data_IF_339020315799
#
_entry.id   IF_339020315799
#
_cell.length_a   1.000
_cell.length_b   1.000
_cell.length_c   1.000
_cell.angle_alpha   90.00
_cell.angle_beta   90.00
_cell.angle_gamma   90.00
#
_symmetry.space_group_name_H-M   'P 1'
#
loop_
_entity.id
_entity.type
_entity.pdbx_description
1 polymer ?
#
# COMPACT_ATOMS: atom_id res chain seq x y z
N UNK A 1 -17.33 24.27 35.01
CA UNK A 1 -16.43 23.93 33.94
C UNK A 1 -16.07 24.71 32.85
N UNK A 2 -14.60 25.27 32.61
CA UNK A 2 -14.02 26.03 31.77
C UNK A 2 -14.34 25.44 30.48
N UNK A 3 -14.02 25.88 29.04
CA UNK A 3 -14.08 25.85 27.87
C UNK A 3 -12.93 24.51 27.63
N UNK A 4 -11.68 25.17 28.74
CA UNK A 4 -10.27 24.77 27.95
C UNK A 4 -9.86 23.61 29.23
N UNK A 5 -11.07 23.00 30.07
CA UNK A 5 -11.30 22.05 30.61
C UNK A 5 -11.96 21.20 29.92
N UNK A 6 -12.92 21.53 29.32
CA UNK A 6 -13.93 20.27 28.51
C UNK A 6 -12.84 19.69 26.97
N UNK A 7 -12.19 20.86 26.78
CA UNK A 7 -11.02 20.20 25.36
C UNK A 7 -10.36 19.41 25.98
N UNK A 8 -9.41 19.77 27.44
CA UNK A 8 -9.03 18.88 27.61
C UNK A 8 -9.03 17.42 27.93
N UNK A 9 -10.27 17.30 28.53
CA UNK A 9 -11.03 16.36 28.83
C UNK A 9 -11.00 15.19 27.89
N UNK A 10 -11.70 16.23 26.22
CA UNK A 10 -11.72 15.44 25.73
C UNK A 10 -10.81 15.23 24.76
N UNK A 11 -9.54 15.75 24.41
CA UNK A 11 -8.76 15.13 24.53
C UNK A 11 -7.94 14.21 24.73
N UNK A 12 -8.30 13.99 26.46
CA UNK A 12 -7.82 12.48 27.50
C UNK A 12 -8.70 11.54 27.16
N UNK A 13 -10.15 11.64 26.86
CA UNK A 13 -10.75 10.69 26.44
C UNK A 13 -10.62 10.13 25.04
N UNK A 14 -10.62 11.00 24.13
CA UNK A 14 -9.57 10.74 22.99
C UNK A 14 -8.33 9.89 22.78
N UNK A 15 -7.44 10.21 23.35
CA UNK A 15 -6.27 9.60 23.52
C UNK A 15 -6.54 8.22 24.42
N UNK A 16 -7.48 8.19 25.34
CA UNK A 16 -7.44 6.92 25.71
C UNK A 16 -7.97 5.82 25.31
N UNK A 17 -9.05 6.58 23.58
CA UNK A 17 -9.38 5.33 22.86
C UNK A 17 -8.65 5.11 21.79
N UNK A 18 -7.92 6.25 21.48
CA UNK A 18 -6.49 5.98 20.38
C UNK A 18 -5.93 4.75 21.31
N UNK A 19 -5.34 4.86 22.33
CA UNK A 19 -4.34 4.19 23.03
C UNK A 19 -5.02 2.80 23.43
N UNK A 20 -6.40 2.38 23.31
CA UNK A 20 -7.20 0.94 23.49
C UNK A 20 -7.23 0.24 22.27
N UNK A 21 -7.06 1.67 21.18
CA UNK A 21 -6.83 1.00 19.66
C UNK A 21 -5.80 0.41 19.37
N UNK A 22 -4.55 1.01 20.00
CA UNK A 22 -3.54 0.59 19.28
C UNK A 22 -3.03 1.43 18.03
N UNK A 23 -3.91 2.32 17.88
CA UNK A 23 -3.84 2.91 16.09
C UNK A 23 -3.51 4.40 16.96
N UNK A 24 -1.79 4.22 17.01
CA UNK A 24 -1.50 5.44 17.38
C UNK A 24 -0.90 6.19 15.68
N UNK A 25 -1.98 7.03 15.45
CA UNK A 25 -1.20 8.00 14.47
C UNK A 25 -0.10 8.72 14.35
N UNK A 26 0.73 8.25 13.92
CA UNK A 26 2.10 9.40 13.31
C UNK A 26 1.79 10.42 13.62
N UNK A 27 1.99 12.01 13.93
CA UNK A 27 1.59 12.98 13.63
C UNK A 27 3.07 13.12 12.39
N UNK A 28 2.76 13.76 11.54
CA UNK A 28 4.14 14.55 11.01
C UNK A 28 4.40 13.63 9.87
N UNK A 29 4.08 12.72 9.22
CA UNK A 29 4.49 12.02 8.12
C UNK A 29 3.81 12.86 6.40
N UNK A 30 4.81 13.49 5.93
CA UNK A 30 4.73 14.06 4.74
C UNK A 30 4.33 12.91 3.84
N UNK A 31 4.38 11.84 3.52
CA UNK A 31 4.44 10.38 3.38
C UNK A 31 5.20 8.76 3.55
N UNK A 32 5.31 8.07 3.23
CA UNK A 32 6.08 6.89 3.40
C UNK A 32 7.15 6.95 2.44
N UNK A 33 8.57 6.03 2.65
CA UNK A 33 9.32 5.81 1.46
C UNK A 33 9.00 4.53 0.88
N UNK A 34 9.33 4.07 -0.12
CA UNK A 34 8.82 3.00 -1.09
C UNK A 34 10.17 2.84 -0.88
N UNK A 35 10.32 0.74 -1.49
CA UNK A 35 11.61 0.14 -1.90
C UNK A 35 12.52 1.01 -2.79
N UNK A 36 13.49 1.12 -2.38
CA UNK A 36 14.83 1.80 -3.47
C UNK A 36 14.28 1.43 -4.84
N UNK A 37 14.21 0.48 -5.43
CA UNK A 37 13.90 0.10 -6.94
C UNK A 37 12.89 0.64 -7.49
N UNK A 38 11.84 1.18 -6.35
CA UNK A 38 10.60 1.72 -7.28
C UNK A 38 10.68 3.09 -6.99
N UNK A 39 11.71 4.04 -6.48
CA UNK A 39 12.08 5.08 -6.16
C UNK A 39 12.04 6.03 -7.76
N UNK A 40 12.71 5.11 -8.58
CA UNK A 40 12.28 6.37 -9.89
C UNK A 40 10.87 6.15 -10.39
N UNK A 41 10.04 5.66 -9.94
CA UNK A 41 8.50 5.55 -10.38
C UNK A 41 7.76 6.21 -9.42
N UNK A 42 8.10 5.75 -7.93
CA UNK A 42 6.99 6.02 -6.75
C UNK A 42 8.18 6.52 -5.89
N UNK A 43 8.86 7.97 -5.39
CA UNK A 43 9.46 8.22 -4.55
C UNK A 43 9.31 7.78 -3.19
N UNK A 44 8.48 8.43 -3.20
CA UNK A 44 7.39 8.62 -1.59
C UNK A 44 5.59 8.34 -2.02
N UNK A 45 5.15 7.34 -1.10
CA UNK A 45 3.10 7.49 -1.05
C UNK A 45 3.23 8.66 -0.32
N UNK A 46 2.43 9.43 -0.73
CA UNK A 46 2.09 10.37 -0.02
C UNK A 46 0.46 10.47 0.06
N UNK A 47 -0.29 11.25 1.03
CA UNK A 47 -1.82 11.13 0.73
C UNK A 47 -2.45 10.81 -0.50
N UNK A 48 -3.39 10.09 -0.31
CA UNK A 48 -3.84 10.25 -1.93
C UNK A 48 -4.26 8.58 -2.38
N UNK A 49 -4.40 8.61 -3.48
CA UNK A 49 -4.67 7.02 -4.51
C UNK A 49 -3.47 6.88 -5.69
N UNK A 50 -3.42 5.66 -5.53
CA UNK A 50 -2.11 5.48 -6.43
C UNK A 50 -2.78 3.81 -7.35
N UNK A 51 -2.87 3.59 -8.51
CA UNK A 51 -3.28 2.76 -8.78
C UNK A 51 -1.97 1.56 -9.38
N UNK A 52 -2.19 0.66 -9.12
CA UNK A 52 -1.03 -0.55 -9.54
C UNK A 52 -1.43 -1.41 -10.48
N UNK A 53 -1.11 -1.13 -11.69
CA UNK A 53 -1.75 -2.37 -12.43
C UNK A 53 -0.91 -3.38 -12.74
N UNK A 54 -1.62 -4.57 -12.80
CA UNK A 54 -0.47 -6.19 -13.54
C UNK A 54 -0.24 -6.56 -12.54
N UNK A 55 -0.06 -6.18 -10.75
CA UNK A 55 0.49 -6.90 -9.90
C UNK A 55 0.06 -6.45 -8.67
N UNK A 56 -0.20 -7.36 -8.16
CA UNK A 56 -0.26 -7.47 -6.49
C UNK A 56 0.93 -7.78 -5.59
N UNK A 57 1.63 -8.48 -6.50
CA UNK A 57 3.10 -8.44 -5.50
C UNK A 57 3.82 -6.91 -5.54
N UNK A 58 3.96 -6.05 -6.51
CA UNK A 58 4.26 -4.78 -6.67
C UNK A 58 3.41 -3.87 -5.07
N UNK A 59 1.84 -4.02 -4.89
CA UNK A 59 1.57 -3.60 -4.34
C UNK A 59 1.62 -3.99 -3.04
N UNK A 60 1.54 -5.79 -2.65
CA UNK A 60 1.89 -5.90 -1.22
C UNK A 60 3.21 -5.61 -1.14
N UNK A 61 4.35 -5.62 -1.78
CA UNK A 61 5.69 -5.08 -1.53
C UNK A 61 5.95 -3.39 -1.52
N UNK A 62 5.26 -2.47 -1.73
CA UNK A 62 5.17 -1.13 -1.36
C UNK A 62 4.40 -0.84 0.44
N UNK A 63 3.05 -1.95 0.57
CA UNK A 63 2.24 -1.65 1.62
C UNK A 63 3.37 -2.52 3.31
N UNK A 64 3.84 -3.55 2.67
CA UNK A 64 4.93 -4.11 3.52
C UNK A 64 6.19 -3.25 3.80
N UNK A 65 6.70 -2.40 2.81
CA UNK A 65 7.84 -1.82 3.19
C UNK A 65 7.26 -0.26 3.50
N UNK A 66 6.37 0.42 4.02
CA UNK A 66 5.74 1.49 4.61
C UNK A 66 5.14 0.63 5.88
N UNK A 67 4.36 -0.25 6.49
CA UNK A 67 4.52 -1.20 7.44
C UNK A 67 5.87 -1.15 8.08
N UNK A 68 6.88 -1.85 7.32
CA UNK A 68 8.32 -1.97 8.17
C UNK A 68 8.66 -0.37 8.71
N UNK A 69 8.24 0.70 8.27
CA UNK A 69 8.51 1.83 8.83
C UNK A 69 7.21 2.40 9.92
N UNK A 70 6.57 1.60 10.42
CA UNK A 70 5.47 1.53 10.94
C UNK A 70 4.21 2.10 10.95
N UNK A 71 4.50 2.13 9.54
CA UNK A 71 2.70 2.21 9.03
C UNK A 71 1.57 1.28 9.62
N UNK A 72 0.33 1.85 9.76
CA UNK A 72 -0.84 1.36 9.91
C UNK A 72 -1.24 0.71 8.62
N UNK A 73 -1.37 -0.49 7.95
CA UNK A 73 -2.34 -1.00 6.94
C UNK A 73 -3.42 -1.87 7.24
N UNK A 74 -4.46 -1.79 6.24
CA UNK A 74 -5.78 -1.89 6.01
C UNK A 74 -5.64 -3.28 4.67
N UNK A 75 -5.82 -4.09 4.69
CA UNK A 75 -6.05 -4.64 3.26
C UNK A 75 -7.94 -4.83 3.15
N UNK A 76 -8.26 -4.17 2.09
CA UNK A 76 -9.90 -4.43 2.31
C UNK A 76 -10.51 -5.03 0.88
N UNK A 77 -11.12 -5.94 0.35
CA UNK A 77 -11.68 -6.38 -0.45
C UNK A 77 -10.54 -7.07 -1.27
N UNK A 78 -9.76 -8.04 -0.21
CA UNK A 78 -9.09 -9.38 -0.83
C UNK A 78 -9.32 -10.41 -0.28
N UNK A 79 -10.16 -11.57 -0.82
CA UNK A 79 -10.38 -12.55 0.41
C UNK A 79 -9.60 -13.99 0.48
N UNK A 80 -8.70 -13.87 -0.50
CA UNK A 80 -7.40 -14.51 -0.89
C UNK A 80 -5.71 -14.01 -0.42
N UNK A 81 -5.15 -13.84 0.82
CA UNK A 81 -4.46 -13.45 1.11
C UNK A 81 -3.35 -14.59 1.57
N UNK A 82 -2.33 -14.84 1.09
CA UNK A 82 -1.33 -15.41 1.58
C UNK A 82 -0.75 -14.98 2.43
N UNK A 83 -0.86 -15.00 3.95
CA UNK A 83 -0.80 -14.42 5.28
C UNK A 83 0.97 -14.69 5.52
N UNK A 84 1.38 -15.85 5.23
CA UNK A 84 3.52 -15.90 5.20
C UNK A 84 4.01 -15.13 4.10
N UNK A 85 3.30 -15.59 2.95
CA UNK A 85 3.60 -14.01 1.34
C UNK A 85 3.81 -12.81 1.99
N UNK A 86 2.38 -12.85 2.32
CA UNK A 86 2.41 -11.17 3.14
C UNK A 86 3.56 -10.71 3.87
N UNK A 87 4.08 -11.78 5.14
CA UNK A 87 4.76 -11.54 5.97
C UNK A 87 6.47 -11.26 5.68
N UNK A 88 6.68 -12.32 4.20
CA UNK A 88 7.74 -12.74 3.40
C UNK A 88 7.73 -11.09 2.52
N UNK A 89 6.96 -10.27 2.59
CA UNK A 89 6.76 -9.08 1.88
C UNK A 89 7.20 -7.89 2.88
N UNK A 90 7.35 -8.22 3.48
CA UNK A 90 8.02 -7.04 4.91
C UNK A 90 6.58 -6.68 5.64
N UNK A 91 5.52 -7.35 5.39
CA UNK A 91 4.01 -6.72 5.81
C UNK A 91 3.87 -7.13 7.17
N UNK A 92 4.22 -6.16 8.37
CA UNK A 92 3.60 -5.81 10.28
C UNK A 92 2.46 -6.69 10.32
N UNK A 93 2.56 -7.90 10.13
CA UNK A 93 1.15 -8.40 10.77
C UNK A 93 0.58 -7.84 12.11
N UNK A 94 1.55 -7.56 12.99
CA UNK A 94 0.60 -6.67 13.92
C UNK A 94 0.32 -5.51 14.05
N UNK A 95 0.81 -4.74 12.77
CA UNK A 95 0.12 -3.33 12.30
C UNK A 95 -0.99 -3.46 11.24
N UNK A 96 -1.75 -4.88 10.77
CA UNK A 96 -2.29 -4.87 10.00
C UNK A 96 -3.46 -5.32 10.24
N UNK A 97 -4.86 -4.78 9.48
CA UNK A 97 -6.08 -5.35 9.63
C UNK A 97 -6.69 -5.71 8.72
N UNK A 98 -7.47 -6.78 8.55
CA UNK A 98 -7.95 -7.64 7.43
C UNK A 98 -9.44 -7.12 7.02
N UNK A 99 -9.81 -7.21 6.09
CA UNK A 99 -11.49 -6.64 5.44
C UNK A 99 -11.65 -7.64 4.58
N UNK A 100 -11.87 -9.15 4.60
CA UNK A 100 -11.89 -9.65 3.26
C UNK A 100 -12.96 -9.71 2.16
N UNK A 101 -14.12 -9.20 2.91
CA UNK A 101 -15.15 -8.96 2.12
C UNK A 101 -16.04 -7.25 2.92
N UNK A 102 -16.00 -6.77 2.77
CA UNK A 102 -16.53 -5.60 2.95
C UNK A 102 -18.09 -4.91 1.88
N UNK A 103 -18.64 -6.08 1.39
CA UNK A 103 -19.40 -5.69 0.29
C UNK A 103 -20.10 -4.60 0.55
N UNK A 104 -21.81 -4.52 0.41
CA UNK A 104 -22.21 -2.97 0.08
C UNK A 104 -21.40 -2.02 1.02
N UNK A 105 -20.79 -2.21 2.17
CA UNK A 105 -20.59 -1.51 3.33
C UNK A 105 -18.93 -0.49 3.04
N UNK A 106 -18.68 -1.26 2.12
CA UNK A 106 -17.09 -0.79 1.09
C UNK A 106 -16.92 0.81 1.40
N UNK A 107 -17.83 1.72 1.00
CA UNK A 107 -18.04 2.95 1.01
C UNK A 107 -17.55 3.48 2.71
N UNK A 108 -18.36 3.17 3.34
CA UNK A 108 -18.06 2.78 4.61
C UNK A 108 -17.01 2.45 5.51
N UNK A 109 -16.67 1.33 5.43
CA UNK A 109 -15.75 0.88 5.95
C UNK A 109 -13.96 1.86 5.42
N UNK A 110 -14.46 1.83 4.03
CA UNK A 110 -12.97 2.73 3.33
C UNK A 110 -12.70 4.20 4.01
N UNK A 111 -14.29 4.43 4.42
CA UNK A 111 -14.01 5.95 5.28
C UNK A 111 -13.70 5.77 6.48
N UNK A 112 -14.27 4.86 7.14
CA UNK A 112 -13.58 4.92 8.67
C UNK A 112 -12.02 4.22 8.61
N UNK A 113 -11.92 3.55 7.88
CA UNK A 113 -10.31 3.34 7.71
C UNK A 113 -9.52 4.71 7.36
N UNK A 114 -10.10 5.65 6.48
CA UNK A 114 -9.51 6.54 6.21
C UNK A 114 -9.12 7.45 7.37
N UNK A 115 -9.82 7.39 8.25
CA UNK A 115 -9.73 8.26 9.97
C UNK A 115 -8.37 7.52 10.70
N UNK A 116 -8.55 6.17 10.69
CA UNK A 116 -7.39 5.86 11.43
C UNK A 116 -6.30 4.68 11.34
N UNK A 117 -5.97 4.85 9.70
CA UNK A 117 -5.20 3.88 8.80
C UNK A 117 -3.97 4.83 8.36
N UNK A 118 -2.91 4.46 7.86
CA UNK A 118 -1.96 5.13 6.92
C UNK A 118 -2.60 4.62 5.73
N UNK A 119 -2.42 3.77 4.99
CA UNK A 119 -2.61 2.77 4.10
C UNK A 119 -3.46 2.05 3.77
N UNK A 120 -4.14 2.02 3.09
CA UNK A 120 -5.31 1.16 2.49
C UNK A 120 -5.40 0.55 1.62
N UNK A 121 -4.91 -0.80 1.66
CA UNK A 121 -4.93 -1.91 0.27
C UNK A 121 -6.09 -2.27 -0.26
N UNK A 122 -6.87 -1.62 -1.11
CA UNK A 122 -8.11 -1.85 -1.64
C UNK A 122 -7.87 -2.52 -2.83
N UNK A 123 -8.07 -3.78 -2.88
CA UNK A 123 -9.15 -5.04 -4.06
C UNK A 123 -9.93 -4.14 -5.08
N UNK A 124 -10.47 -5.19 -5.66
CA UNK A 124 -11.79 -4.58 -6.39
C UNK A 124 -13.32 -4.57 -5.95
N UNK A 125 -13.77 -3.38 -5.60
CA UNK A 125 -14.79 -2.89 -4.80
C UNK A 125 -16.01 -2.17 -5.75
N UNK A 126 -17.31 -2.46 -5.11
CA UNK A 126 -18.57 -2.20 -5.59
C UNK A 126 -18.24 -0.67 -5.12
N UNK A 127 -17.47 0.41 -5.83
CA UNK A 127 -17.63 1.84 -5.62
C UNK A 127 -18.54 2.83 -6.64
N UNK A 128 -19.26 3.53 -6.11
CA UNK A 128 -19.72 5.00 -7.10
C UNK A 128 -18.76 5.89 -7.27
N UNK A 129 -18.78 6.31 -8.48
CA UNK A 129 -18.14 7.60 -8.91
C UNK A 129 -18.18 8.54 -7.78
N UNK A 130 -19.80 8.61 -7.00
CA UNK A 130 -19.37 9.37 -5.86
C UNK A 130 -18.55 9.22 -4.61
N UNK A 131 -18.95 7.71 -4.46
CA UNK A 131 -17.61 7.33 -3.21
C UNK A 131 -16.44 7.43 -3.68
N UNK A 132 -16.01 7.27 -4.85
CA UNK A 132 -14.35 7.40 -5.19
C UNK A 132 -13.73 8.36 -5.08
N UNK A 133 -14.90 9.74 -5.31
CA UNK A 133 -14.70 11.66 -5.29
C UNK A 133 -14.25 11.67 -3.75
N UNK A 134 -15.35 11.27 -3.28
CA UNK A 134 -15.54 11.76 -1.99
C UNK A 134 -14.31 10.98 -0.76
N UNK A 135 -13.90 9.88 -1.00
CA UNK A 135 -13.00 8.99 -0.98
C UNK A 135 -11.20 9.83 -1.32
N UNK A 136 -11.29 10.28 -2.24
CA UNK A 136 -10.03 10.47 -2.98
C UNK A 136 -9.87 12.24 -1.97
N UNK A 137 -11.42 12.79 -1.79
CA UNK A 137 -10.84 14.30 -0.91
C UNK A 137 -10.78 13.89 0.65
N UNK A 138 -11.20 12.63 1.19
CA UNK A 138 -11.14 12.54 2.39
C UNK A 138 -9.48 12.12 2.80
N UNK A 139 -8.85 10.96 2.14
CA UNK A 139 -7.44 10.57 2.44
C UNK A 139 -6.53 11.69 1.94
N UNK A 140 -6.89 12.59 1.47
CA UNK A 140 -5.68 13.40 1.09
C UNK A 140 -6.17 14.52 2.27
N UNK A 141 -7.43 14.61 3.22
CA UNK A 141 -7.47 15.50 4.40
C UNK A 141 -7.21 14.79 5.24
N UNK A 142 -6.86 13.54 5.62
CA UNK A 142 -6.40 12.77 6.73
C UNK A 142 -5.54 12.00 6.41
N UNK A 143 -4.66 12.62 5.33
CA UNK A 143 -3.12 12.06 5.42
C UNK A 143 -3.04 10.35 4.96
N UNK A 144 -4.18 9.71 4.64
CA UNK A 144 -4.28 8.65 3.96
C UNK A 144 -3.66 8.02 2.85
N UNK A 145 -3.44 7.20 2.17
CA UNK A 145 -2.91 6.58 1.05
C UNK A 145 -3.82 5.55 0.71
N UNK A 146 -4.32 5.55 -0.56
CA UNK A 146 -4.85 3.83 -0.89
C UNK A 146 -3.91 3.57 -2.20
N UNK A 147 -3.51 2.13 -2.13
CA UNK A 147 -3.36 1.15 -3.17
C UNK A 147 -3.84 0.84 -3.68
N UNK A 148 -4.66 0.88 -4.91
CA UNK A 148 -5.93 0.00 -5.47
C UNK A 148 -5.11 -0.77 -6.89
N UNK A 149 -5.57 -1.85 -7.11
CA UNK A 149 -5.44 -2.47 -8.34
C UNK A 149 -6.54 -1.79 -9.75
N UNK A 150 -7.45 -1.18 -8.91
CA UNK A 150 -8.42 -0.20 -10.16
C UNK A 150 -8.83 0.86 -9.45
N UNK A 151 -8.40 2.41 -9.67
CA UNK A 151 -9.14 2.82 -9.56
C UNK A 151 -8.96 4.15 -10.73
N UNK A 152 -10.50 4.46 -11.26
CA UNK A 152 -10.02 5.68 -12.33
C UNK A 152 -10.26 6.71 -11.37
N UNK A 153 -9.59 7.57 -11.72
CA UNK A 153 -8.85 8.99 -11.04
C UNK A 153 -7.79 8.79 -10.14
N UNK A 154 -6.74 7.78 -10.11
CA UNK A 154 -5.86 7.78 -9.06
C UNK A 154 -5.10 9.46 -9.41
N UNK A 155 -4.76 9.15 -8.43
CA UNK A 155 -3.18 10.39 -8.73
C UNK A 155 -2.08 10.20 -9.52
N UNK A 156 -1.61 8.65 -9.03
CA UNK A 156 -0.83 8.06 -9.44
C UNK A 156 -0.91 7.04 -10.71
N UNK A 157 -0.71 6.47 -11.53
CA UNK A 157 -0.42 5.43 -12.22
C UNK A 157 0.44 4.47 -12.43
N UNK A 158 1.19 3.19 -11.33
CA UNK A 158 2.18 2.31 -12.03
C UNK A 158 1.53 1.40 -12.04
N UNK A 159 2.02 0.75 -14.07
CA UNK A 159 2.19 -0.35 -14.30
C UNK A 159 3.22 -1.30 -14.37
N UNK A 160 2.76 -2.23 -14.24
CA UNK A 160 3.49 -3.65 -13.92
C UNK A 160 3.55 -4.28 -14.81
N UNK A 161 4.50 -4.99 -15.69
CA UNK A 161 5.17 -5.76 -16.47
C UNK A 161 5.94 -6.89 -16.51
N UNK A 162 5.44 -7.97 -16.84
CA UNK A 162 6.71 -9.03 -16.64
C UNK A 162 5.84 -9.79 -15.80
N UNK A 163 6.93 -10.54 -14.35
CA UNK A 163 6.39 -11.80 -13.42
C UNK A 163 7.19 -12.84 -14.15
N UNK A 164 8.47 -12.97 -15.05
CA UNK A 164 9.40 -13.92 -15.64
C UNK A 164 9.94 -14.59 -14.08
N UNK A 165 9.82 -15.28 -14.03
CA UNK A 165 10.16 -16.21 -12.86
C UNK A 165 11.78 -16.48 -13.09
N UNK A 166 12.44 -16.57 -12.38
CA UNK A 166 13.98 -17.06 -12.93
C UNK A 166 14.70 -17.88 -11.32
N UNK A 167 15.87 -18.66 -12.34
CA UNK A 167 16.34 -20.05 -11.32
C UNK A 167 15.81 -21.26 -11.40
N UNK A 168 15.08 -21.80 -12.19
CA UNK A 168 14.76 -23.04 -12.56
C UNK A 168 15.12 -23.21 -13.78
N UNK A 169 15.54 -24.00 -14.46
CA UNK A 169 15.57 -24.60 -15.69
C UNK A 169 15.05 -25.80 -15.73
N UNK A 170 14.33 -26.62 -17.02
CA UNK A 170 13.27 -27.22 -17.27
C UNK A 170 12.55 -27.89 -15.73
N UNK A 171 12.38 -26.96 -14.94
CA UNK A 171 11.27 -27.41 -13.73
C UNK A 171 12.35 -27.97 -12.41
N UNK A 172 13.58 -28.19 -12.40
CA UNK A 172 14.34 -28.07 -11.40
C UNK A 172 15.39 -27.16 -11.29
N UNK A 173 15.30 -26.14 -9.90
CA UNK A 173 15.78 -25.69 -8.91
C UNK A 173 15.06 -24.87 -8.38
N UNK A 174 14.88 -24.13 -7.46
CA UNK A 174 14.26 -22.77 -6.58
C UNK A 174 14.19 -21.68 -7.28
N UNK A 175 12.82 -21.41 -7.04
CA UNK A 175 12.44 -19.86 -8.03
C UNK A 175 13.40 -18.93 -6.93
N UNK A 176 14.53 -17.84 -8.10
CA UNK A 176 15.34 -17.02 -7.14
C UNK A 176 15.20 -16.12 -7.19
N UNK A 177 14.56 -15.48 -8.25
CA UNK A 177 14.06 -13.95 -8.19
C UNK A 177 12.89 -14.18 -9.38
N UNK A 178 11.90 -13.25 -9.60
CA UNK A 178 10.65 -12.88 -10.43
C UNK A 178 11.41 -11.32 -10.66
N UNK A 179 11.33 -11.34 -12.16
CA UNK A 179 11.85 -9.58 -12.87
C UNK A 179 10.44 -9.04 -13.35
N UNK A 180 10.39 -7.59 -12.61
CA UNK A 180 9.14 -7.00 -12.77
C UNK A 180 9.83 -5.42 -13.85
N UNK A 181 9.11 -4.95 -14.12
CA UNK A 181 9.03 -3.44 -15.10
C UNK A 181 7.96 -2.56 -14.55
N UNK A 182 8.08 -2.11 -13.93
CA UNK A 182 7.66 -0.95 -13.36
C UNK A 182 7.18 0.86 -14.08
N UNK A 183 6.20 1.07 -14.47
CA UNK A 183 6.19 2.32 -15.53
C UNK A 183 5.23 3.14 -14.63
N UNK A 184 5.37 4.70 -14.71
CA UNK A 184 5.00 5.92 -14.19
C UNK A 184 4.83 7.09 -14.97
N UNK A 185 4.23 7.31 -16.11
CA UNK A 185 4.07 8.71 -16.85
C UNK A 185 5.33 7.96 -17.48
N UNK A 186 6.55 8.64 -17.68
CA UNK A 186 7.55 8.41 -18.74
C UNK A 186 8.87 7.78 -17.37
N UNK A 187 8.26 7.57 -16.49
CA UNK A 187 9.76 7.06 -15.65
C UNK A 187 9.32 5.45 -15.96
N UNK A 188 10.18 4.94 -16.08
CA UNK A 188 10.49 3.00 -16.05
C UNK A 188 11.58 2.93 -15.14
N UNK A 189 11.23 1.66 -14.46
CA UNK A 189 12.53 1.13 -13.62
C UNK A 189 12.21 -0.64 -13.84
N UNK A 190 13.07 -1.11 -13.77
CA UNK A 190 13.28 -2.97 -13.51
C UNK A 190 13.63 -3.06 -12.49
N UNK A 191 13.10 -4.54 -11.38
CA UNK A 191 13.38 -4.19 -9.88
C UNK A 191 13.29 -6.00 -10.58
N UNK A 192 13.93 -6.63 -9.33
CA UNK A 192 14.09 -7.85 -9.29
C UNK A 192 13.43 -8.08 -7.43
N UNK A 193 12.15 -9.15 -7.93
CA UNK A 193 12.11 -9.53 -6.55
C UNK A 193 12.17 -11.08 -6.34
N UNK A 194 13.48 -10.94 -4.95
CA UNK A 194 13.95 -11.89 -4.87
C UNK A 194 13.78 -12.11 -3.04
N UNK A 195 14.11 -13.35 -2.57
CA UNK A 195 13.94 -14.20 -0.93
C UNK A 195 14.32 -12.40 -0.14
N UNK A 196 15.17 -11.70 -0.11
CA UNK A 196 15.48 -10.22 0.17
C UNK A 196 14.21 -8.91 0.62
N UNK A 197 13.60 -9.13 -0.84
CA UNK A 197 12.84 -8.05 -1.02
C UNK A 197 12.80 -7.50 -2.60
N UNK A 198 12.49 -6.25 -2.93
CA UNK A 198 12.36 -5.39 -3.86
C UNK A 198 13.94 -5.25 -4.24
N UNK A 199 14.57 -5.47 -4.93
CA UNK A 199 16.14 -4.86 -5.79
C UNK A 199 15.94 -4.62 -6.51
N UNK A 200 17.22 -3.67 -7.13
CA UNK A 200 17.27 -3.20 -8.47
C UNK A 200 17.54 -4.21 -9.37
N UNK A 201 17.20 -4.22 -10.54
CA UNK A 201 17.50 -5.04 -11.68
C UNK A 201 18.53 -5.09 -12.41
N UNK A 202 19.64 -5.96 -12.25
CA UNK A 202 20.60 -5.60 -13.30
C UNK A 202 20.30 -5.18 -14.83
N UNK A 203 21.32 -3.77 -15.21
CA UNK A 203 21.00 -3.22 -16.18
C UNK A 203 21.80 -4.28 -17.18
N UNK A 204 21.21 -5.17 -17.74
CA UNK A 204 21.77 -5.70 -18.97
C UNK A 204 21.90 -5.26 -20.00
N UNK A 205 23.60 -4.52 -20.04
CA UNK A 205 24.08 -4.49 -21.25
C UNK A 205 23.69 -4.95 -22.39
N UNK A 206 22.89 -4.75 -23.46
CA UNK A 206 22.75 -5.25 -24.31
C UNK A 206 23.76 -5.49 -25.28
N UNK A 207 23.67 -6.89 -25.89
CA UNK A 207 25.12 -7.25 -26.61
C UNK A 207 24.56 -6.37 -27.82
N UNK A 208 25.35 -5.63 -28.52
CA UNK A 208 25.39 -5.17 -29.33
C UNK A 208 26.06 -6.20 -29.99
N UNK A 209 25.00 -7.12 -30.70
CA UNK A 209 25.40 -8.32 -32.44
C UNK A 209 25.57 -7.34 -33.19
#
# INVERSE_FOLDING_TARGET
MNHAQRLAHARDVLHRAETASGLSRTEDKQGWQTPQALTPVLPTLTPGIVAIEGSTTILLAIAGHASAQGAWIALVGLPLIGWGAAAEHGLDLTRTAHIPSPGARAPDVLTALADGFDIIVAGELALTVRDRRALAQRVRTRGTAILSTDWPTASAVLRVEGGEPSGYDAGIGHLKAIRYTVSSGSARTSCLWTADGLVDAPRMLRAVS
#
